data_IF_075770681869
#
_entry.id   IF_075770681869
#
_cell.length_a   1.000
_cell.length_b   1.000
_cell.length_c   1.000
_cell.angle_alpha   90.00
_cell.angle_beta   90.00
_cell.angle_gamma   90.00
#
_symmetry.space_group_name_H-M   'P 1'
#
loop_
_entity.id
_entity.type
_entity.pdbx_description
1 polymer ?
#
# COMPACT_ATOMS: atom_id res chain seq x y z
N UNK A 1 -8.32 7.54 -17.82
CA UNK A 1 -7.45 6.25 -17.06
C UNK A 1 -8.28 6.08 -15.40
N UNK A 2 -9.52 4.96 -14.95
CA UNK A 2 -9.78 4.95 -13.93
C UNK A 2 -8.45 3.91 -12.96
N UNK A 3 -8.97 3.93 -11.15
CA UNK A 3 -8.16 3.42 -11.16
C UNK A 3 -7.95 1.66 -11.31
N UNK A 4 -8.43 0.98 -12.12
CA UNK A 4 -8.43 -0.35 -12.13
C UNK A 4 -7.89 -0.12 -13.12
N UNK A 5 -7.47 0.73 -14.41
CA UNK A 5 -7.03 0.73 -15.68
C UNK A 5 -5.46 0.98 -15.34
N UNK A 6 -5.36 2.32 -14.25
CA UNK A 6 -3.85 2.84 -13.15
C UNK A 6 -3.13 1.73 -12.78
N UNK A 7 -3.77 0.39 -11.89
CA UNK A 7 -3.31 -0.23 -11.33
C UNK A 7 -2.70 -1.75 -12.84
N UNK A 8 -3.70 -1.63 -13.34
CA UNK A 8 -3.38 -2.59 -14.21
C UNK A 8 -1.90 -2.44 -14.89
N UNK A 9 -1.95 -0.72 -15.45
CA UNK A 9 -0.81 -0.37 -16.36
C UNK A 9 0.71 -0.50 -15.84
N UNK A 10 0.10 0.25 -14.14
CA UNK A 10 1.80 0.57 -13.08
C UNK A 10 2.01 -0.98 -12.77
N UNK A 11 1.08 -2.19 -12.46
CA UNK A 11 1.38 -3.49 -12.66
C UNK A 11 2.21 -3.96 -13.52
N UNK A 12 2.18 -3.86 -15.05
CA UNK A 12 2.78 -4.17 -15.92
C UNK A 12 4.08 -3.41 -16.13
N UNK A 13 4.51 -1.87 -15.75
CA UNK A 13 5.37 -1.10 -15.72
C UNK A 13 6.39 -1.83 -14.93
N UNK A 14 5.90 -2.12 -13.32
CA UNK A 14 7.30 -1.95 -12.27
C UNK A 14 7.69 -3.28 -12.26
N UNK A 15 7.15 -4.47 -13.05
CA UNK A 15 7.46 -5.88 -13.33
C UNK A 15 8.70 -6.29 -14.07
N UNK A 16 8.72 -4.76 -14.71
CA UNK A 16 9.42 -4.65 -16.34
C UNK A 16 10.86 -3.93 -15.05
N UNK A 17 10.60 -3.07 -14.90
CA UNK A 17 11.66 -1.85 -14.82
C UNK A 17 11.67 -1.29 -13.32
N UNK A 18 11.07 -2.50 -12.16
CA UNK A 18 10.76 -1.84 -10.67
C UNK A 18 10.64 -0.42 -10.42
N UNK A 19 10.00 -0.58 -9.05
CA UNK A 19 9.84 1.14 -8.54
C UNK A 19 11.32 1.42 -8.14
N UNK A 20 11.71 3.01 -8.83
CA UNK A 20 12.79 3.36 -7.91
C UNK A 20 11.87 4.88 -7.31
N UNK A 21 12.36 4.93 -6.42
CA UNK A 21 12.21 5.77 -5.49
C UNK A 21 13.36 6.76 -4.60
N UNK A 22 13.47 7.75 -4.77
CA UNK A 22 14.73 7.94 -3.79
C UNK A 22 16.07 7.62 -4.32
N UNK A 23 16.49 7.04 -5.52
CA UNK A 23 17.92 6.25 -6.10
C UNK A 23 18.02 4.98 -5.22
N UNK A 24 16.83 4.66 -4.73
CA UNK A 24 16.23 2.84 -4.28
C UNK A 24 15.85 1.92 -5.23
N UNK A 25 16.26 1.03 -5.35
CA UNK A 25 14.83 0.21 -6.07
C UNK A 25 14.35 -0.70 -5.02
N UNK A 26 13.27 -0.82 -5.65
CA UNK A 26 12.16 -1.59 -5.08
C UNK A 26 11.28 -2.46 -6.18
N UNK A 27 11.42 -3.78 -5.67
CA UNK A 27 10.77 -5.09 -7.04
C UNK A 27 9.05 -4.93 -6.01
N UNK A 28 8.15 -5.14 -7.20
CA UNK A 28 7.07 -5.42 -6.61
C UNK A 28 7.36 -7.40 -6.34
N UNK A 29 6.46 -7.23 -5.41
CA UNK A 29 6.06 -8.23 -4.35
C UNK A 29 4.76 -8.80 -4.67
N UNK A 30 3.64 -8.17 -4.52
CA UNK A 30 2.54 -8.30 -4.43
C UNK A 30 1.84 -7.46 -4.75
N UNK A 31 0.32 -7.55 -5.86
CA UNK A 31 -0.39 -6.75 -6.00
C UNK A 31 -1.88 -7.08 -5.39
N UNK A 32 -2.57 -6.63 -4.90
CA UNK A 32 -3.85 -6.28 -4.15
C UNK A 32 -4.13 -7.58 -2.96
N UNK A 33 -3.00 -8.16 -2.10
CA UNK A 33 -2.91 -8.68 -1.19
C UNK A 33 -3.85 -8.57 -0.34
N UNK A 34 -4.44 -9.82 0.09
CA UNK A 34 -5.52 -9.50 0.87
C UNK A 34 -5.36 -10.07 2.29
N UNK A 35 -6.43 -9.76 3.18
CA UNK A 35 -5.59 -9.97 4.10
C UNK A 35 -7.24 -10.18 5.25
N UNK A 36 -7.26 -11.73 6.07
CA UNK A 36 -5.99 -12.28 6.47
C UNK A 36 -5.85 -13.83 5.56
N UNK A 37 -6.09 -13.72 4.46
CA UNK A 37 -6.48 -15.08 3.57
C UNK A 37 -4.54 -15.07 3.14
N UNK A 38 -4.13 -14.10 2.76
CA UNK A 38 -2.56 -13.56 2.04
C UNK A 38 -2.94 -14.46 0.64
N UNK A 39 -4.37 -14.11 0.15
CA UNK A 39 -4.44 -14.31 -1.66
C UNK A 39 -4.76 -13.06 -2.17
N UNK A 40 -4.34 -13.15 -3.32
CA UNK A 40 -4.33 -12.31 -4.44
C UNK A 40 -6.25 -11.82 -5.08
N UNK A 41 -6.98 -10.76 -4.85
CA UNK A 41 -7.44 -9.94 -5.54
C UNK A 41 -7.94 -10.33 -7.07
N UNK A 42 -8.73 -11.35 -7.31
CA UNK A 42 -8.77 -11.81 -9.01
C UNK A 42 -9.97 -10.85 -9.79
N UNK A 43 -10.64 -10.16 -9.03
CA UNK A 43 -12.09 -9.43 -9.63
C UNK A 43 -12.88 -10.41 -10.18
N UNK A 44 -12.98 -11.88 -9.34
CA UNK A 44 -13.99 -12.64 -10.35
C UNK A 44 -15.26 -13.08 -9.16
N UNK A 45 -14.25 -13.04 -8.13
CA UNK A 45 -15.47 -13.16 -6.87
C UNK A 45 -14.96 -12.11 -5.67
N UNK A 46 -16.44 -11.67 -5.52
CA UNK A 46 -16.39 -11.18 -4.12
C UNK A 46 -16.24 -11.00 -3.02
N UNK A 47 -14.81 -11.51 -2.56
CA UNK A 47 -13.86 -11.27 -1.37
C UNK A 47 -14.08 -9.98 -0.74
N UNK A 48 -14.82 -10.00 0.27
CA UNK A 48 -14.78 -8.89 1.47
C UNK A 48 -13.67 -8.38 2.22
N UNK A 49 -12.41 -8.97 1.96
CA UNK A 49 -11.48 -8.81 2.64
C UNK A 49 -10.72 -7.79 2.14
N UNK A 50 -9.69 -7.22 2.78
CA UNK A 50 -9.08 -5.57 2.59
C UNK A 50 -7.78 -5.91 2.39
N UNK A 51 -7.46 -5.56 1.08
CA UNK A 51 -6.64 -5.81 0.02
C UNK A 51 -5.43 -4.51 0.26
N UNK A 52 -4.01 -4.75 0.06
CA UNK A 52 -3.19 -3.80 -0.24
C UNK A 52 -2.97 -4.01 -1.79
N UNK A 53 -2.86 -2.87 -2.61
CA UNK A 53 -3.00 -2.30 -3.49
C UNK A 53 -1.72 -2.46 -4.67
N UNK A 54 -0.13 -2.32 -3.69
CA UNK A 54 1.31 -3.04 -3.79
C UNK A 54 1.84 -3.12 -2.68
N UNK A 55 2.61 -4.18 -2.73
CA UNK A 55 3.57 -4.29 -1.95
C UNK A 55 5.12 -4.62 -2.65
N UNK A 56 5.79 -3.59 -1.96
CA UNK A 56 7.29 -3.48 -2.84
C UNK A 56 8.27 -3.74 -1.56
N UNK A 57 9.62 -4.32 -2.05
CA UNK A 57 10.35 -5.00 -1.67
C UNK A 57 11.95 -4.49 -2.03
N UNK A 58 12.58 -3.86 -1.36
CA UNK A 58 13.92 -3.42 -1.51
C UNK A 58 14.48 -4.63 -0.65
N UNK A 59 15.94 -5.18 -1.49
CA UNK A 59 16.60 -6.33 -0.68
C UNK A 59 17.56 -5.15 -0.09
N UNK A 60 18.15 -4.01 -0.56
CA UNK A 60 19.13 -2.99 0.25
C UNK A 60 18.67 -2.43 1.03
N UNK A 61 17.56 -2.43 1.14
CA UNK A 61 17.25 -1.67 2.46
C UNK A 61 16.65 -2.84 3.81
N UNK A 62 16.08 -3.99 3.34
CA UNK A 62 15.34 -4.92 3.62
C UNK A 62 13.98 -4.38 4.50
N UNK A 63 13.54 -3.37 3.33
CA UNK A 63 12.58 -2.80 3.44
C UNK A 63 11.43 -3.04 2.77
N UNK A 64 9.94 -3.04 3.38
CA UNK A 64 8.86 -3.07 2.50
C UNK A 64 7.98 -1.41 2.48
N UNK A 65 7.10 -1.33 1.01
CA UNK A 65 6.66 -0.43 0.85
C UNK A 65 5.06 -0.69 0.74
N UNK A 66 4.48 -0.70 1.37
CA UNK A 66 2.59 -0.98 1.67
C UNK A 66 2.12 0.26 1.12
N UNK A 67 1.96 0.10 -0.31
CA UNK A 67 1.36 1.28 -1.10
C UNK A 67 -0.21 0.88 -1.10
N UNK A 68 -0.87 2.23 -0.85
CA UNK A 68 -2.52 2.47 -1.04
C UNK A 68 -2.46 3.47 -2.23
N UNK A 69 -3.01 3.08 -3.58
CA UNK A 69 -2.96 3.63 -4.83
C UNK A 69 -4.27 4.29 -4.72
N UNK A 70 -4.34 5.45 -5.28
CA UNK A 70 -5.61 6.24 -5.21
C UNK A 70 -5.27 6.81 -7.14
N UNK A 71 -6.68 7.09 -7.92
CA UNK A 71 -6.49 8.03 -8.82
C UNK A 71 -5.64 8.93 -8.60
N UNK A 72 -6.86 10.28 -8.15
CA UNK A 72 -6.51 11.50 -7.64
C UNK A 72 -7.23 11.59 -6.66
N UNK A 73 -6.41 12.72 -5.44
CA UNK A 73 -6.96 13.18 -4.33
C UNK A 73 -7.21 14.63 -4.37
N UNK A 74 -8.73 14.92 -4.06
CA UNK A 74 -8.68 16.20 -3.95
C UNK A 74 -9.67 16.54 -2.68
N UNK A 75 -9.03 17.47 -2.02
CA UNK A 75 -9.57 17.88 -0.29
C UNK A 75 -9.26 17.15 0.56
N UNK A 76 -9.41 17.72 1.80
CA UNK A 76 -8.84 17.06 3.15
C UNK A 76 -9.48 15.73 3.52
N UNK A 77 -10.61 16.00 3.01
CA UNK A 77 -11.34 14.93 3.53
C UNK A 77 -10.68 13.29 2.84
N UNK A 78 -10.65 13.63 1.35
CA UNK A 78 -10.24 12.35 0.84
C UNK A 78 -8.60 12.25 1.24
N UNK A 79 -8.02 12.98 1.45
CA UNK A 79 -6.35 13.12 1.82
C UNK A 79 -6.82 12.33 3.06
N UNK A 80 -7.49 12.45 4.23
CA UNK A 80 -7.48 11.51 5.57
C UNK A 80 -8.41 10.07 5.25
N UNK A 81 -9.47 10.41 4.48
CA UNK A 81 -9.51 8.95 3.82
C UNK A 81 -8.25 7.67 3.92
N UNK A 82 -8.01 8.34 2.71
CA UNK A 82 -6.09 7.76 2.16
C UNK A 82 -5.31 7.13 3.03
N UNK A 83 -5.18 8.41 4.11
CA UNK A 83 -4.00 8.26 5.42
C UNK A 83 -4.88 7.43 5.90
N UNK A 84 -5.56 7.10 6.12
CA UNK A 84 -6.32 5.73 7.50
C UNK A 84 -6.42 4.74 6.97
N UNK A 85 -6.60 4.30 5.06
CA UNK A 85 -6.59 3.15 4.84
C UNK A 85 -5.13 2.57 4.37
N UNK A 86 -4.59 3.80 3.88
CA UNK A 86 -2.98 2.95 3.77
C UNK A 86 -2.23 2.50 5.48
N UNK A 87 -2.53 3.52 6.31
CA UNK A 87 -2.21 3.12 7.16
C UNK A 87 -2.88 1.59 7.89
N UNK A 88 -4.57 1.62 7.79
CA UNK A 88 -4.76 0.34 8.58
C UNK A 88 -4.42 -0.72 7.85
N UNK A 89 -4.56 -1.07 6.30
CA UNK A 89 -3.78 -1.52 5.29
C UNK A 89 -2.49 -2.37 5.90
N UNK A 90 -1.41 -1.35 6.28
CA UNK A 90 0.20 -1.55 6.73
C UNK A 90 0.29 -2.35 8.02
N UNK A 91 -0.53 -1.65 8.67
CA UNK A 91 -0.91 -2.40 10.12
C UNK A 91 -1.42 -4.20 10.01
N UNK A 92 -1.94 -4.44 9.12
CA UNK A 92 -2.60 -5.46 8.94
C UNK A 92 -1.19 -6.82 7.98
N UNK A 93 -0.69 -6.39 7.30
CA UNK A 93 0.92 -6.13 6.63
C UNK A 93 2.03 -7.18 8.09
N UNK A 94 1.59 -5.61 8.85
CA UNK A 94 3.24 -5.85 10.03
C UNK A 94 2.74 -6.91 11.08
N UNK A 95 1.29 -6.99 11.51
CA UNK A 95 0.52 -7.84 12.45
C UNK A 95 0.38 -9.32 11.88
N UNK A 96 0.14 -9.39 10.52
CA UNK A 96 -0.14 -10.49 10.37
C UNK A 96 1.55 -11.17 9.53
N UNK A 97 2.47 -10.58 9.65
CA UNK A 97 3.66 -10.67 8.43
C UNK A 97 3.92 -12.11 8.70
N UNK A 98 4.52 -12.61 7.74
CA UNK A 98 4.59 -14.17 7.57
C UNK A 98 5.46 -14.56 5.96
N UNK A 99 6.39 -15.34 6.49
CA UNK A 99 7.40 -14.85 4.77
C UNK A 99 6.75 -16.13 4.05
N UNK A 100 6.92 -17.10 4.83
CA UNK A 100 6.16 -18.33 3.77
C UNK A 100 4.73 -17.87 2.97
N UNK A 101 3.62 -17.09 3.90
CA UNK A 101 2.70 -16.67 3.33
C UNK A 101 2.54 -15.45 2.01
N UNK A 102 3.53 -14.82 2.39
CA UNK A 102 4.16 -13.88 1.26
C UNK A 102 4.85 -14.58 0.29
N UNK A 103 5.68 -15.52 0.43
CA UNK A 103 6.37 -16.10 -0.41
C UNK A 103 5.28 -17.13 -1.88
N UNK A 104 4.03 -17.57 -0.86
CA UNK A 104 3.32 -18.31 -1.80
C UNK A 104 2.15 -17.05 -2.54
N UNK A 105 2.17 -16.10 -1.42
CA UNK A 105 1.58 -14.96 -2.37
C UNK A 105 1.90 -14.57 -3.90
N UNK A 106 3.31 -14.30 -3.75
CA UNK A 106 4.23 -13.71 -4.68
C UNK A 106 4.27 -15.03 -6.02
N UNK A 107 4.56 -16.18 -5.44
CA UNK A 107 4.38 -17.22 -6.64
C UNK A 107 3.08 -16.94 -7.44
N UNK A 108 2.04 -17.19 -6.53
CA UNK A 108 0.47 -16.75 -7.04
C UNK A 108 0.43 -15.07 -8.16
N UNK A 109 0.92 -13.93 -7.57
CA UNK A 109 0.77 -13.10 -8.66
C UNK A 109 2.04 -12.94 -9.92
N UNK A 110 3.19 -13.86 -9.59
CA UNK A 110 3.87 -14.36 -10.74
C UNK A 110 3.35 -15.04 -11.65
N UNK A 111 2.80 -16.42 -11.25
CA UNK A 111 2.03 -17.32 -12.34
C UNK A 111 1.61 -17.16 -12.71
N UNK A 112 0.22 -15.99 -12.18
CA UNK A 112 -1.21 -16.21 -13.29
C UNK A 112 -1.01 -14.86 -14.08
N UNK A 113 -0.50 -14.25 -13.61
CA UNK A 113 0.15 -12.84 -14.72
C UNK A 113 0.44 -13.27 -15.81
N UNK A 114 1.07 -13.78 -16.62
CA UNK A 114 1.22 -13.95 -18.04
C UNK A 114 0.66 -14.13 -18.98
N UNK A 115 -0.58 -14.53 -18.43
CA UNK A 115 -2.09 -15.01 -19.17
C UNK A 115 -2.60 -12.98 -19.63
N UNK A 116 -2.72 -12.42 -18.44
CA UNK A 116 -3.74 -11.17 -18.40
C UNK A 116 -3.29 -9.77 -18.28
N UNK A 117 -1.71 -9.69 -17.52
CA UNK A 117 -0.78 -8.59 -17.13
C UNK A 117 0.20 -8.31 -17.69
N UNK A 118 1.04 -9.75 -18.34
CA UNK A 118 2.12 -9.54 -18.79
C UNK A 118 3.38 -9.35 -17.76
N UNK A 119 4.06 -9.82 -18.77
CA UNK A 119 5.58 -9.29 -17.76
C UNK A 119 6.68 -10.43 -18.01
N UNK A 120 8.23 -10.71 -17.83
CA UNK A 120 9.30 -11.38 -17.85
C UNK A 120 9.06 -12.10 -16.82
N UNK A 121 9.64 -13.40 -16.83
CA UNK A 121 9.83 -14.19 -15.98
C UNK A 121 10.99 -13.73 -14.83
N UNK A 122 10.94 -13.03 -14.05
CA UNK A 122 11.18 -12.42 -12.61
C UNK A 122 11.33 -14.40 -12.19
N UNK A 123 12.28 -14.47 -11.84
CA UNK A 123 12.49 -15.88 -10.89
C UNK A 123 12.05 -15.57 -9.51
N UNK A 124 11.29 -16.09 -9.31
CA UNK A 124 10.36 -15.96 -8.58
C UNK A 124 11.49 -16.20 -6.91
N UNK A 125 12.64 -16.46 -6.73
CA UNK A 125 13.24 -16.80 -5.99
C UNK A 125 14.43 -16.26 -5.73
N UNK A 126 14.26 -14.77 -5.95
CA UNK A 126 15.18 -14.26 -5.88
C UNK A 126 15.09 -13.18 -4.41
N UNK A 127 14.61 -13.40 -3.94
CA UNK A 127 14.57 -12.66 -2.64
C UNK A 127 14.12 -13.51 -1.37
N UNK A 128 15.31 -12.84 -0.63
CA UNK A 128 15.25 -13.45 0.63
C UNK A 128 14.90 -12.57 1.29
N UNK A 129 13.42 -12.47 1.95
CA UNK A 129 12.74 -11.66 2.77
C UNK A 129 13.38 -11.71 4.31
N UNK A 130 13.49 -9.97 4.81
CA UNK A 130 14.27 -10.19 6.45
C UNK A 130 13.11 -10.95 7.38
N UNK A 131 13.60 -11.00 8.44
CA UNK A 131 12.66 -11.54 9.51
C UNK A 131 12.17 -10.27 10.50
N UNK A 132 13.23 -9.66 10.54
CA UNK A 132 12.39 -8.24 11.01
C UNK A 132 12.47 -6.69 9.64
N UNK A 133 11.71 -6.90 8.25
CA UNK A 133 11.73 -5.81 7.89
C UNK A 133 11.07 -4.62 8.35
N UNK A 134 11.79 -3.15 8.14
CA UNK A 134 11.35 -2.06 8.33
C UNK A 134 10.04 -2.04 6.88
N UNK A 135 9.02 -1.81 7.87
CA UNK A 135 7.34 -1.62 6.91
C UNK A 135 7.36 0.15 6.51
N UNK A 136 7.60 0.46 5.75
CA UNK A 136 6.85 2.18 5.06
C UNK A 136 5.26 2.18 4.52
N UNK A 137 4.80 3.21 5.40
CA UNK A 137 2.97 3.11 4.78
C UNK A 137 3.18 4.21 3.75
N UNK A 138 2.77 4.03 2.37
CA UNK A 138 2.36 4.63 1.60
C UNK A 138 1.17 5.31 0.66
N UNK A 139 0.73 6.39 0.33
CA UNK A 139 -0.10 6.88 -0.13
C UNK A 139 0.27 7.44 -1.88
N UNK A 140 -0.42 6.42 -2.71
CA UNK A 140 0.18 7.28 -4.03
C UNK A 140 -0.66 7.27 -4.87
N UNK A 141 -1.01 8.46 -5.57
CA UNK A 141 -1.75 9.03 -6.47
C UNK A 141 -0.91 10.15 -7.49
N UNK A 142 -1.69 9.98 -8.68
CA UNK A 142 -1.48 11.13 -9.79
C UNK A 142 -1.56 12.57 -9.23
N UNK A 143 -2.22 12.76 -8.60
CA UNK A 143 -2.21 14.54 -7.96
C UNK A 143 -2.90 13.78 -6.28
N UNK A 144 -1.97 14.95 -6.00
CA UNK A 144 -2.49 15.49 -4.40
C UNK A 144 -2.94 16.88 -4.49
N UNK A 145 -3.83 17.47 -3.25
CA UNK A 145 -4.19 18.35 -3.19
C UNK A 145 -2.52 19.11 -2.41
N UNK A 146 -2.60 20.94 -2.69
CA UNK A 146 -1.33 21.76 -2.75
C UNK A 146 -0.90 21.04 -1.02
N UNK A 147 -1.41 21.26 -0.03
CA UNK A 147 -0.91 21.50 0.91
C UNK A 147 -0.69 19.62 1.85
N UNK A 148 -1.00 18.59 0.69
CA UNK A 148 -0.90 17.44 1.53
C UNK A 148 0.11 17.00 1.72
N UNK A 149 1.61 16.99 1.96
CA UNK A 149 2.38 17.18 2.37
C UNK A 149 2.87 17.57 4.22
N UNK A 150 2.26 18.86 4.34
CA UNK A 150 2.17 19.66 5.57
C UNK A 150 1.17 19.08 6.58
N UNK A 151 -0.27 18.29 5.63
CA UNK A 151 -0.98 17.56 6.31
C UNK A 151 -0.51 16.61 6.85
N UNK A 152 0.21 15.83 5.94
CA UNK A 152 0.05 14.34 6.72
C UNK A 152 1.33 14.27 7.88
N UNK A 153 2.31 15.48 7.77
CA UNK A 153 3.26 15.87 8.52
C UNK A 153 2.34 15.86 9.74
N UNK A 154 1.50 16.97 9.72
CA UNK A 154 0.57 17.27 11.17
C UNK A 154 -0.08 15.64 11.54
N UNK A 155 -0.71 14.85 10.68
CA UNK A 155 -1.53 13.60 11.11
C UNK A 155 -0.47 12.51 11.36
N UNK A 156 0.74 12.71 11.26
CA UNK A 156 1.89 11.62 11.63
C UNK A 156 2.20 11.48 13.35
N UNK A 157 1.82 13.80 13.32
CA UNK A 157 2.57 14.06 14.44
C UNK A 157 1.56 13.68 15.70
N UNK A 158 0.03 13.40 15.33
CA UNK A 158 -0.87 13.12 16.08
C UNK A 158 -0.81 11.78 16.97
N UNK A 159 -1.19 11.73 18.37
CA UNK A 159 -1.46 10.18 18.79
C UNK A 159 -2.75 9.97 18.17
N UNK A 160 -3.48 8.94 18.64
CA UNK A 160 -4.39 8.09 18.08
C UNK A 160 -5.57 8.30 18.59
N UNK A 161 -5.77 9.66 19.88
CA UNK A 161 -6.91 10.04 20.54
C UNK A 161 -7.40 11.39 19.38
N UNK A 162 -6.08 12.09 19.28
CA UNK A 162 -6.23 13.48 18.15
C UNK A 162 -6.41 12.81 16.93
N UNK A 163 -5.73 11.55 16.12
CA UNK A 163 -6.58 11.49 15.00
C UNK A 163 -7.69 10.92 14.95
N UNK A 164 -8.57 10.46 15.73
CA UNK A 164 -9.99 10.05 16.15
C UNK A 164 -11.00 11.63 15.97
N UNK A 165 -10.44 12.35 16.88
CA UNK A 165 -10.75 13.81 16.71
C UNK A 165 -10.48 14.75 15.68
N UNK A 166 -9.95 14.33 14.55
CA UNK A 166 -9.69 14.85 13.50
C UNK A 166 -10.84 13.67 12.50
N UNK A 167 -10.40 12.57 12.53
CA UNK A 167 -11.39 11.94 11.78
C UNK A 167 -12.79 12.36 12.31
N UNK A 168 -13.37 12.55 13.11
CA UNK A 168 -14.92 12.75 13.70
C UNK A 168 -15.26 14.35 13.06
N UNK A 169 -14.77 15.04 12.91
CA UNK A 169 -14.79 16.29 12.00
C UNK A 169 -15.68 16.22 10.57
N UNK A 170 -15.54 14.76 10.23
CA UNK A 170 -16.19 14.63 8.57
C UNK A 170 -17.39 13.01 9.08
N UNK A 171 -17.85 13.48 7.61
CA UNK A 171 -19.52 12.27 7.79
C UNK A 171 -18.33 10.74 7.86
N UNK A 172 -18.79 9.89 8.35
CA UNK A 172 -18.56 8.79 8.92
C UNK A 172 -18.51 7.89 7.03
N UNK A 173 -17.44 7.48 7.05
CA UNK A 173 -17.24 6.39 6.19
C UNK A 173 -16.40 5.45 6.64
N UNK A 174 -16.44 3.99 5.52
CA UNK A 174 -15.21 3.17 5.79
C UNK A 174 -14.42 2.94 6.25
N UNK A 175 -13.39 3.68 5.83
CA UNK A 175 -12.31 3.32 6.12
C UNK A 175 -12.09 4.67 7.58
N UNK A 176 -12.56 5.11 7.81
CA UNK A 176 -12.92 6.23 9.36
C UNK A 176 -13.62 4.80 10.29
N UNK A 177 -14.36 4.33 10.19
CA UNK A 177 -14.67 3.20 10.82
C UNK A 177 -13.46 2.17 11.42
N UNK A 178 -13.16 1.82 10.03
CA UNK A 178 -12.40 0.28 10.13
C UNK A 178 -10.73 1.66 10.90
N UNK A 179 -10.36 2.37 10.46
CA UNK A 179 -9.50 3.10 11.46
C UNK A 179 -9.21 3.04 12.84
N UNK A 180 -11.13 3.73 13.30
CA UNK A 180 -11.58 3.88 14.50
C UNK A 180 -11.51 1.95 15.70
N UNK A 181 -11.45 0.89 14.89
CA UNK A 181 -11.03 0.16 15.40
C UNK A 181 -9.65 -0.47 15.49
N UNK A 182 -8.84 0.33 14.89
CA UNK A 182 -7.12 0.14 15.50
C UNK A 182 -7.08 -0.07 16.87
N UNK A 183 -6.65 -1.12 17.85
CA UNK A 183 -6.14 -0.78 18.79
C UNK A 183 -5.39 -0.02 19.12
N UNK A 184 -4.71 0.44 20.45
CA UNK A 184 -3.53 0.97 20.76
C UNK A 184 -2.41 0.13 20.58
N UNK A 185 -2.13 -1.04 21.05
CA UNK A 185 -1.10 -1.81 20.65
C UNK A 185 -0.58 -1.81 18.70
N UNK A 186 -1.85 -1.82 18.00
CA UNK A 186 -1.57 -1.76 16.90
C UNK A 186 -1.36 -0.64 16.10
N UNK A 187 -2.08 0.87 16.67
CA UNK A 187 -1.51 2.05 16.19
C UNK A 187 0.29 2.25 16.72
N UNK A 188 0.80 1.42 17.88
CA UNK A 188 1.90 2.04 18.28
C UNK A 188 2.81 1.31 17.19
N UNK A 189 2.30 0.19 16.06
CA UNK A 189 3.08 -0.30 15.17
C UNK A 189 4.02 0.34 14.14
N UNK A 190 2.48 1.59 13.83
CA UNK A 190 3.27 2.56 12.90
C UNK A 190 3.28 3.93 13.04
N UNK A 191 3.61 3.99 14.78
CA UNK A 191 3.50 5.52 15.37
C UNK A 191 5.26 5.75 15.16
N UNK A 192 5.95 5.03 15.10
CA UNK A 192 7.49 5.36 14.56
C UNK A 192 7.76 5.30 12.61
N UNK A 193 6.22 4.57 11.67
CA UNK A 193 7.02 4.62 10.52
C UNK A 193 5.52 6.03 10.06
N UNK A 194 6.16 7.03 9.62
CA UNK A 194 5.41 8.00 8.83
C UNK A 194 5.15 7.42 7.71
N UNK A 195 3.35 8.29 7.50
CA UNK A 195 2.99 7.64 6.12
C UNK A 195 3.54 8.56 4.63
N UNK A 196 4.34 8.01 4.31
CA UNK A 196 4.87 9.08 3.09
C UNK A 196 3.87 9.17 2.05
N UNK A 197 4.05 10.21 0.73
CA UNK A 197 3.01 10.42 0.00
C UNK A 197 3.93 9.98 -1.10
N UNK A 198 3.21 9.34 -2.15
CA UNK A 198 4.25 9.21 -3.45
C UNK A 198 3.33 9.65 -4.71
N UNK A 199 3.95 10.67 -5.76
CA UNK A 199 3.57 11.22 -6.82
C UNK A 199 3.79 10.43 -8.13
N UNK A 200 2.86 9.82 -8.76
CA UNK A 200 3.10 9.14 -9.95
C UNK A 200 3.44 10.03 -10.89
N UNK A 201 4.52 9.88 -11.54
CA UNK A 201 4.93 10.60 -12.88
C UNK A 201 4.55 9.64 -14.04
N UNK A 202 3.13 10.16 -14.40
CA UNK A 202 3.14 9.19 -15.99
C UNK A 202 3.18 10.45 -16.83
N UNK A 203 4.22 10.06 -17.86
CA UNK A 203 4.78 10.88 -18.87
C UNK A 203 3.12 10.55 -19.77
N UNK A 204 2.61 11.99 -20.26
CA UNK A 204 1.75 11.78 -21.24
C UNK A 204 2.52 10.78 -22.57
N UNK A 205 1.88 9.47 -22.97
CA UNK A 205 2.03 8.80 -24.05
C UNK A 205 1.67 9.45 -25.57
#
# INVERSE_FOLDING_TARGET
MNEWELQHYLTKKWRTENLNYNGIEYQLVCWELMFPSWIINRKRNKWNEISIDFIFYSTKLSEFLCVELKNSISGKKNLLSGYCQATQRSINFIDQYDIEKLTKARRLCYSDSIKERGGKITLIDDINFSNNPVVKRVLMAQKFPSKANETIKYWNSLNRLEMRQEISKYVANREFERFNKISEKQFDLINKNDLIIMKIGISPA
#
